data_IF_654918942705
#
_entry.id   IF_654918942705
#
_cell.length_a   1.000
_cell.length_b   1.000
_cell.length_c   1.000
_cell.angle_alpha   90.00
_cell.angle_beta   90.00
_cell.angle_gamma   90.00
#
_symmetry.space_group_name_H-M   'P 1'
#
loop_
_entity.id
_entity.type
_entity.pdbx_description
1 polymer ?
#
# COMPACT_ATOMS: atom_id res chain seq x y z
N UNK A 1 -3.92 17.18 19.33
CA UNK A 1 -4.31 15.83 19.61
C UNK A 1 -3.25 15.02 20.76
N UNK A 2 -3.62 15.30 21.73
CA UNK A 2 -3.19 14.30 23.05
C UNK A 2 -2.90 12.62 23.01
N UNK A 3 -1.82 12.12 22.62
CA UNK A 3 -1.77 10.62 21.75
C UNK A 3 -2.88 9.69 22.64
N UNK A 4 -2.74 9.79 24.39
CA UNK A 4 -3.55 8.97 25.47
C UNK A 4 -5.12 9.83 25.42
N UNK A 5 -5.74 10.34 24.26
CA UNK A 5 -6.84 10.66 24.57
C UNK A 5 -8.17 10.58 23.07
N UNK A 6 -9.02 9.64 23.50
CA UNK A 6 -9.87 9.35 21.93
C UNK A 6 -10.46 10.26 21.25
N UNK A 7 -10.27 10.91 20.42
CA UNK A 7 -10.58 11.83 19.33
C UNK A 7 -12.72 11.46 18.97
N UNK A 8 -12.86 10.39 19.70
CA UNK A 8 -14.35 9.91 19.14
C UNK A 8 -15.14 10.03 20.70
N UNK A 9 -14.68 9.72 22.01
CA UNK A 9 -15.04 9.26 23.09
C UNK A 9 -14.28 10.32 23.85
N UNK A 10 -13.52 10.69 23.94
CA UNK A 10 -12.29 11.26 24.94
C UNK A 10 -11.80 10.80 26.26
N UNK A 11 -12.73 9.28 25.88
CA UNK A 11 -11.69 8.29 26.85
C UNK A 11 -9.93 8.35 27.19
N UNK A 12 -9.36 8.54 28.35
CA UNK A 12 -8.52 8.46 28.14
C UNK A 12 -7.50 6.73 27.60
N UNK A 13 -6.52 6.95 27.26
CA UNK A 13 -5.97 5.60 26.85
C UNK A 13 -4.90 5.88 27.00
N UNK A 14 -4.27 4.61 28.05
CA UNK A 14 -2.83 4.27 28.79
C UNK A 14 -1.95 3.38 27.74
N UNK A 15 -1.56 3.75 26.91
CA UNK A 15 -0.26 3.06 25.98
C UNK A 15 0.00 1.85 26.81
N UNK A 16 0.53 2.01 27.78
CA UNK A 16 1.35 1.01 28.67
C UNK A 16 -0.25 -0.40 29.01
N UNK A 17 -1.56 -0.27 29.45
CA UNK A 17 -2.66 -0.85 29.29
C UNK A 17 -2.85 -1.56 27.81
N UNK A 18 -2.51 -0.72 26.52
CA UNK A 18 -2.70 -1.34 25.11
C UNK A 18 -1.55 -2.70 24.99
N UNK A 19 -0.47 -3.12 25.91
CA UNK A 19 0.34 -4.42 25.77
C UNK A 19 0.71 -5.23 26.83
N UNK A 20 -0.42 -4.89 27.78
CA UNK A 20 -0.58 -5.86 28.93
C UNK A 20 -1.00 -7.37 28.04
N UNK A 21 -1.43 -7.69 27.25
CA UNK A 21 -1.86 -8.68 27.03
C UNK A 21 -0.98 -9.07 25.89
N UNK A 22 -0.73 -10.66 25.74
CA UNK A 22 0.23 -10.87 24.46
C UNK A 22 0.09 -10.32 23.16
N UNK A 23 -1.33 -10.68 22.33
CA UNK A 23 -1.94 -10.19 21.42
C UNK A 23 -1.49 -8.69 21.19
N UNK A 24 -1.85 -8.24 21.86
CA UNK A 24 -1.87 -6.46 22.36
C UNK A 24 -0.57 -6.39 21.69
N UNK A 25 1.11 -6.64 22.58
CA UNK A 25 2.24 -6.66 22.39
C UNK A 25 2.41 -7.46 20.89
N UNK A 26 2.20 -8.08 20.73
CA UNK A 26 2.22 -8.68 19.54
C UNK A 26 2.12 -7.49 18.20
N UNK A 27 0.96 -7.47 18.30
CA UNK A 27 -0.14 -6.48 17.51
C UNK A 27 0.72 -5.60 17.20
N UNK A 28 1.34 -4.62 18.74
CA UNK A 28 2.16 -3.04 18.59
C UNK A 28 3.56 -3.55 17.78
N UNK A 29 3.82 -4.88 18.19
CA UNK A 29 5.32 -5.36 17.88
C UNK A 29 5.66 -5.27 16.19
N UNK A 30 4.38 -5.64 15.90
CA UNK A 30 4.39 -6.22 14.36
C UNK A 30 4.11 -4.72 13.37
N UNK A 31 3.08 -3.80 13.96
CA UNK A 31 3.31 -2.59 13.79
C UNK A 31 4.52 -1.24 13.39
N UNK A 32 5.11 -1.66 14.89
CA UNK A 32 6.66 -0.90 14.96
C UNK A 32 7.23 -1.27 13.84
N UNK A 33 7.56 -2.44 12.88
CA UNK A 33 8.44 -2.72 11.95
C UNK A 33 7.90 -2.24 10.40
N UNK A 34 6.41 -1.78 10.66
CA UNK A 34 6.21 -0.95 9.35
C UNK A 34 6.73 0.67 9.63
N UNK A 35 6.62 0.93 8.22
CA UNK A 35 6.49 2.39 8.24
C UNK A 35 5.38 2.94 8.29
N UNK A 36 5.63 4.12 8.78
CA UNK A 36 4.43 5.10 9.12
C UNK A 36 2.66 5.29 8.55
N UNK A 37 3.06 4.98 7.14
CA UNK A 37 1.94 5.44 6.04
C UNK A 37 1.26 3.86 6.29
N UNK A 38 2.25 2.65 5.91
CA UNK A 38 1.82 1.41 5.60
C UNK A 38 0.70 0.92 7.00
N UNK A 39 1.79 1.22 8.57
CA UNK A 39 1.08 1.11 8.99
C UNK A 39 -0.10 1.32 9.78
N UNK A 40 -0.31 2.84 9.09
CA UNK A 40 -1.76 3.36 9.66
C UNK A 40 -2.70 2.87 8.26
N UNK A 41 -2.05 2.76 7.29
CA UNK A 41 -3.64 2.45 5.71
C UNK A 41 -4.05 0.62 6.24
N UNK A 42 -2.83 -0.24 7.17
CA UNK A 42 -3.50 -1.24 7.30
C UNK A 42 -4.07 -1.29 9.07
N UNK A 43 -4.01 -0.75 9.65
CA UNK A 43 -4.56 -0.27 10.87
C UNK A 43 -5.80 0.04 10.66
N UNK A 44 -6.05 0.88 9.82
CA UNK A 44 -7.28 1.44 9.54
C UNK A 44 -8.40 -0.09 8.55
N UNK A 45 -7.38 -0.42 7.57
CA UNK A 45 -8.07 -1.72 6.98
C UNK A 45 -8.93 -2.51 8.37
N UNK A 46 -8.04 -3.24 8.77
CA UNK A 46 -7.86 -4.15 10.02
C UNK A 46 -9.60 -3.30 10.60
N UNK A 47 -9.94 -2.00 11.07
CA UNK A 47 -10.89 -1.39 11.63
C UNK A 47 -11.89 -1.47 10.61
N UNK A 48 -12.25 -2.31 9.14
CA UNK A 48 -13.45 -2.32 8.62
C UNK A 48 -14.01 -3.94 9.44
N UNK A 49 -13.63 -4.76 9.77
CA UNK A 49 -13.88 -5.90 10.62
C UNK A 49 -14.52 -5.99 12.01
N UNK A 50 -14.14 -4.72 12.36
CA UNK A 50 -15.30 -4.26 13.73
C UNK A 50 -16.51 -4.69 13.80
N UNK A 51 -17.22 -5.32 14.57
CA UNK A 51 -18.83 -5.78 14.49
C UNK A 51 -19.21 -4.74 15.01
N UNK A 52 -20.77 -4.38 14.57
CA UNK A 52 -21.88 -3.26 14.77
C UNK A 52 -21.86 -3.39 16.83
N UNK A 53 -21.37 -4.50 17.14
CA UNK A 53 -22.22 -4.62 18.87
C UNK A 53 -20.85 -4.83 19.51
N UNK A 54 -19.85 -5.05 19.55
CA UNK A 54 -18.59 -5.45 20.50
C UNK A 54 -17.26 -5.04 19.26
N UNK A 55 -16.06 -4.79 20.18
CA UNK A 55 -15.20 -4.09 19.72
C UNK A 55 -14.34 -5.91 19.43
N UNK A 56 -13.53 -5.06 18.41
CA UNK A 56 -12.53 -5.90 17.81
C UNK A 56 -11.28 -6.97 18.52
N UNK A 57 -11.66 -7.80 19.59
CA UNK A 57 -10.23 -8.11 20.43
C UNK A 57 -8.80 -8.53 19.93
N UNK A 58 -7.77 -7.98 20.89
CA UNK A 58 -6.34 -7.96 19.58
C UNK A 58 -5.78 -9.65 19.13
N UNK A 59 -6.64 -10.35 19.68
CA UNK A 59 -6.11 -11.66 18.95
C UNK A 59 -6.53 -11.83 17.53
N UNK A 60 -7.51 -11.30 17.58
CA UNK A 60 -8.63 -11.28 16.09
C UNK A 60 -7.64 -10.10 15.37
N UNK A 61 -7.37 -8.85 15.76
CA UNK A 61 -6.94 -7.80 14.94
C UNK A 61 -5.54 -8.56 15.00
N UNK A 62 -4.53 -9.17 15.84
CA UNK A 62 -3.41 -9.55 15.12
C UNK A 62 -3.39 -10.88 14.21
N UNK A 63 -4.59 -11.46 13.93
CA UNK A 63 -4.91 -12.47 13.27
C UNK A 63 -4.89 -11.87 11.69
N UNK A 64 -6.08 -10.91 12.15
CA UNK A 64 -6.16 -10.15 10.96
C UNK A 64 -4.91 -9.41 9.83
N UNK A 65 -4.06 -8.88 10.66
CA UNK A 65 -3.37 -7.98 10.92
C UNK A 65 -1.88 -8.64 10.30
N UNK A 66 -1.58 -9.46 10.29
CA UNK A 66 -0.81 -11.06 10.08
C UNK A 66 -1.39 -11.22 8.34
N UNK A 67 -2.34 -11.98 8.57
CA UNK A 67 -3.20 -12.50 7.25
C UNK A 67 -3.10 -11.45 5.59
N UNK A 68 -3.04 -9.91 6.76
CA UNK A 68 -3.43 -8.77 5.46
C UNK A 68 -1.62 -8.92 5.17
N UNK A 69 -0.60 -8.80 5.65
CA UNK A 69 0.91 -8.84 5.40
C UNK A 69 1.29 -9.68 4.92
N UNK A 70 0.73 -10.98 4.67
CA UNK A 70 1.29 -12.21 4.29
C UNK A 70 0.36 -12.22 2.47
N UNK A 71 -0.52 -11.46 2.35
CA UNK A 71 -1.15 -10.95 1.32
C UNK A 71 -0.24 -10.56 -0.11
N UNK A 72 0.77 -10.29 0.35
CA UNK A 72 1.94 -9.31 -0.49
C UNK A 72 3.24 -8.77 0.22
N UNK A 73 4.58 -9.32 -0.35
CA UNK A 73 5.51 -8.52 0.42
C UNK A 73 5.92 -7.49 -0.14
N UNK A 74 5.34 -6.39 -1.70
CA UNK A 74 5.31 -5.45 -1.29
C UNK A 74 4.52 -4.74 -1.06
N UNK A 75 5.38 -3.75 0.39
CA UNK A 75 4.04 -2.92 1.17
C UNK A 75 3.43 -1.87 0.78
N UNK A 76 4.60 -1.10 -0.20
CA UNK A 76 3.28 -0.17 -1.03
C UNK A 76 2.40 -0.47 -1.73
N UNK A 77 2.52 -1.98 -2.45
CA UNK A 77 0.72 -2.07 -3.30
C UNK A 77 0.42 -2.44 -1.96
N UNK A 78 0.39 -3.12 -0.70
CA UNK A 78 -0.66 -3.27 0.48
C UNK A 78 -1.16 -2.11 0.79
N UNK A 79 0.12 -1.02 1.38
CA UNK A 79 -0.60 0.00 1.94
C UNK A 79 -1.98 0.81 0.67
N UNK A 80 -1.51 1.35 -0.64
CA UNK A 80 -2.48 1.54 -1.49
C UNK A 80 -3.49 0.68 -1.54
N UNK A 81 -4.05 -0.51 -1.69
CA UNK A 81 -4.90 -1.47 -1.51
C UNK A 81 -5.87 -1.61 -0.48
N UNK A 82 -5.30 -1.30 0.75
CA UNK A 82 -5.92 -1.18 2.02
C UNK A 82 -6.57 0.22 1.92
N UNK A 83 -5.82 1.00 1.66
CA UNK A 83 -6.61 2.86 1.33
C UNK A 83 -7.71 2.99 0.36
N UNK A 84 -7.55 2.30 -0.66
CA UNK A 84 -8.67 2.14 -1.80
C UNK A 84 -9.74 1.37 -1.11
N UNK A 85 -9.54 0.27 -0.42
CA UNK A 85 -10.03 -0.59 -0.05
C UNK A 85 -11.67 0.27 1.10
N UNK A 86 -10.55 1.00 2.00
CA UNK A 86 -11.26 1.58 3.24
C UNK A 86 -12.17 3.15 2.92
N UNK A 87 -11.41 3.71 1.47
CA UNK A 87 -12.39 4.61 0.97
C UNK A 87 -12.90 4.03 0.18
N UNK A 88 -13.14 3.00 -0.84
CA UNK A 88 -14.61 1.51 -1.18
C UNK A 88 -15.53 2.18 -0.25
N UNK A 89 -14.96 1.34 1.13
CA UNK A 89 -15.96 0.83 2.08
C UNK A 89 -16.82 1.60 2.50
N UNK A 90 -15.89 3.11 2.83
CA UNK A 90 -16.29 4.47 3.79
C UNK A 90 -17.36 4.97 2.63
N UNK A 91 -16.86 4.73 1.21
CA UNK A 91 -17.86 5.87 0.24
C UNK A 91 -19.31 5.28 -0.15
N UNK A 92 -19.45 3.37 0.13
CA UNK A 92 -20.31 2.60 0.65
C UNK A 92 -21.72 3.31 1.56
N UNK A 93 -20.81 3.09 2.53
CA UNK A 93 -21.49 3.51 3.64
C UNK A 93 -22.26 5.09 3.97
N UNK A 94 -21.32 5.63 2.98
CA UNK A 94 -22.14 7.18 3.21
C UNK A 94 -23.37 7.12 2.47
N UNK A 95 -22.75 6.84 1.17
CA UNK A 95 -24.10 6.26 0.04
C UNK A 95 -25.23 5.71 0.61
N UNK A 96 -25.03 4.95 1.51
CA UNK A 96 -26.41 3.98 1.83
C UNK A 96 -27.16 4.79 3.15
N UNK A 97 -26.13 5.88 3.64
CA UNK A 97 -27.07 6.45 4.76
C UNK A 97 -28.41 7.38 3.92
N UNK A 98 -29.25 6.52 4.05
CA UNK A 98 -31.05 7.47 3.77
C UNK A 98 -31.84 6.32 3.09
N UNK A 99 -31.21 5.03 2.28
CA UNK A 99 -31.72 4.22 1.46
C UNK A 99 -32.00 2.32 2.71
N UNK A 100 -31.45 2.71 3.98
CA UNK A 100 -32.07 1.70 4.98
C UNK A 100 -31.17 0.56 4.43
N UNK A 101 -30.14 0.77 4.10
CA UNK A 101 -29.14 -0.23 3.44
C UNK A 101 -28.04 -0.43 4.55
N UNK A 102 -27.85 -1.03 4.94
CA UNK A 102 -26.24 -1.55 6.63
C UNK A 102 -25.28 -2.07 5.61
N UNK A 103 -24.14 -1.48 5.47
CA UNK A 103 -22.79 -1.99 4.84
C UNK A 103 -22.14 -2.76 6.11
N UNK A 104 -22.33 -3.87 6.11
CA UNK A 104 -21.58 -4.63 6.91
C UNK A 104 -20.44 -4.99 7.19
N UNK A 105 -19.59 -5.18 8.10
CA UNK A 105 -18.31 -5.67 8.55
C UNK A 105 -17.78 -6.73 7.55
N UNK A 106 -16.59 -6.22 7.08
CA UNK A 106 -15.86 -7.21 6.59
C UNK A 106 -15.45 -8.79 7.59
N UNK A 107 -15.80 -10.18 7.03
CA UNK A 107 -15.93 -11.05 7.48
C UNK A 107 -14.33 -12.16 6.68
N UNK A 108 -13.51 -11.16 6.00
CA UNK A 108 -12.35 -12.30 5.15
C UNK A 108 -11.82 -10.89 3.96
N UNK A 109 -10.56 -11.17 3.76
CA UNK A 109 -9.96 -10.79 2.87
C UNK A 109 -9.68 -10.57 1.41
N UNK A 110 -11.19 -11.31 0.93
CA UNK A 110 -11.00 -11.67 -0.45
C UNK A 110 -11.13 -10.39 -1.50
N UNK A 111 -11.90 -8.96 -0.89
CA UNK A 111 -12.33 -7.82 -1.27
C UNK A 111 -11.10 -7.54 -1.17
N UNK A 112 -9.89 -7.08 -0.54
CA UNK A 112 -8.58 -6.69 -0.49
C UNK A 112 -8.23 -7.30 -1.11
N UNK A 113 -7.99 -9.06 -1.85
CA UNK A 113 -7.32 -9.80 -2.84
C UNK A 113 -8.27 -9.16 -3.90
N UNK A 114 -8.89 -8.52 -4.25
CA UNK A 114 -9.13 -8.33 -5.48
C UNK A 114 -9.07 -6.81 -5.51
N UNK A 115 -9.00 -5.85 -4.99
CA UNK A 115 -8.13 -4.59 -5.00
C UNK A 115 -6.83 -4.82 -5.20
N UNK A 116 -6.12 -5.37 -5.05
CA UNK A 116 -4.63 -5.62 -5.09
C UNK A 116 -4.36 -6.21 -5.98
N UNK A 117 -5.10 -7.28 -7.30
CA UNK A 117 -5.39 -7.44 -8.35
C UNK A 117 -5.39 -6.58 -8.91
N UNK A 118 -6.55 -6.03 -8.74
CA UNK A 118 -6.56 -4.58 -9.60
C UNK A 118 -5.47 -3.45 -9.89
N UNK A 119 -4.95 -3.54 -9.09
CA UNK A 119 -3.64 -2.90 -8.56
C UNK A 119 -2.06 -3.28 -8.66
N UNK A 120 -2.37 -4.59 -9.60
CA UNK A 120 -0.46 -4.89 -9.26
C UNK A 120 -0.18 -4.55 -10.63
N UNK A 121 -0.80 -4.06 -11.80
CA UNK A 121 -0.43 -3.84 -12.85
C UNK A 121 0.80 -2.41 -12.27
N UNK A 122 -0.12 -1.23 -11.34
CA UNK A 122 0.29 0.10 -11.42
C UNK A 122 1.44 -0.07 -9.85
N UNK A 123 2.11 -1.45 -9.76
CA UNK A 123 3.07 -1.40 -8.44
C UNK A 123 4.06 -2.65 -9.13
N UNK A 124 3.55 -2.80 -10.61
CA UNK A 124 4.82 -4.11 -11.05
C UNK A 124 6.29 -3.35 -11.34
N UNK A 125 6.41 -2.68 -11.15
CA UNK A 125 7.65 -1.54 -11.31
C UNK A 125 8.71 -2.44 -10.15
N UNK A 126 9.81 -2.87 -10.49
CA UNK A 126 11.13 -3.21 -9.62
C UNK A 126 11.43 -1.95 -8.73
N UNK A 127 10.80 -2.34 -7.33
CA UNK A 127 11.34 -1.70 -6.52
C UNK A 127 13.13 -1.76 -5.93
N UNK A 128 13.57 -1.51 -6.94
CA UNK A 128 15.37 -1.59 -6.15
C UNK A 128 15.68 -1.05 -5.17
N UNK A 129 15.49 -1.45 -4.26
CA UNK A 129 16.58 -1.51 -2.78
C UNK A 129 15.99 -1.03 -1.45
N UNK A 130 15.22 -2.61 -1.28
CA UNK A 130 15.10 -2.37 0.59
C UNK A 130 16.19 -4.08 1.06
N UNK A 131 18.07 -3.86 0.99
CA UNK A 131 18.54 -4.46 1.09
C UNK A 131 18.08 -5.51 2.32
N UNK A 132 17.82 -6.96 2.38
CA UNK A 132 17.78 -7.27 3.94
C UNK A 132 18.16 -8.89 3.29
N UNK A 133 19.34 -9.22 4.02
CA UNK A 133 19.66 -10.80 4.11
C UNK A 133 20.19 -11.51 3.41
N UNK A 134 21.48 -11.69 2.97
CA UNK A 134 22.45 -12.19 1.82
C UNK A 134 21.72 -13.67 1.62
N UNK A 135 21.35 -13.77 0.06
CA UNK A 135 21.69 -15.02 -0.62
C UNK A 135 22.12 -14.82 -1.95
N UNK A 136 23.15 -15.21 -2.03
CA UNK A 136 24.29 -15.55 -3.05
C UNK A 136 24.14 -14.82 -4.46
N UNK A 137 25.05 -14.58 -4.71
CA UNK A 137 25.02 -14.32 -6.62
C UNK A 137 25.60 -15.10 -7.27
N UNK A 138 24.68 -16.01 -7.99
CA UNK A 138 24.98 -16.74 -9.00
C UNK A 138 23.89 -17.36 -9.91
N UNK A 139 22.96 -15.92 -10.40
CA UNK A 139 22.64 -16.21 -11.57
C UNK A 139 22.00 -15.06 -12.51
N UNK A 140 23.14 -14.38 -12.98
CA UNK A 140 23.16 -12.67 -13.75
C UNK A 140 23.13 -13.72 -15.25
N UNK A 141 22.03 -14.03 -15.65
CA UNK A 141 22.12 -14.55 -16.99
C UNK A 141 21.59 -14.07 -17.92
N UNK A 142 22.66 -12.48 -18.81
CA UNK A 142 22.42 -12.42 -19.84
C UNK A 142 21.33 -10.97 -19.97
N UNK A 143 21.65 -9.88 -19.49
CA UNK A 143 21.65 -8.63 -20.26
C UNK A 143 22.55 -8.34 -20.55
N UNK A 144 23.00 -8.95 -22.07
CA UNK A 144 24.43 -8.29 -23.01
C UNK A 144 23.84 -6.71 -23.38
N UNK A 145 24.28 -5.98 -22.89
CA UNK A 145 24.32 -4.58 -23.44
C UNK A 145 25.39 -4.62 -25.04
N UNK A 146 24.52 -5.23 -25.81
CA UNK A 146 24.60 -5.30 -27.45
C UNK A 146 25.55 -4.47 -28.15
N UNK A 147 26.35 -2.90 -27.53
CA UNK A 147 26.79 -2.08 -28.09
C UNK A 147 26.91 -1.61 -27.53
N UNK A 148 28.39 -0.69 -26.74
CA UNK A 148 28.71 0.82 -26.54
C UNK A 148 28.73 1.65 -28.09
N UNK A 149 28.27 2.61 -28.29
CA UNK A 149 28.08 3.41 -29.14
C UNK A 149 29.31 4.14 -28.56
N UNK A 150 30.43 4.99 -28.59
CA UNK A 150 31.41 5.78 -28.13
C UNK A 150 31.33 6.40 -29.34
N UNK A 151 30.19 7.26 -28.89
CA UNK A 151 29.86 8.67 -30.22
C UNK A 151 30.45 9.66 -29.02
N UNK A 152 30.86 10.69 -29.81
CA UNK A 152 31.21 11.97 -29.30
C UNK A 152 30.66 12.76 -28.61
N UNK A 153 30.69 13.57 -27.77
CA UNK A 153 29.96 14.15 -26.82
C UNK A 153 29.29 15.12 -27.68
N UNK A 154 29.14 15.52 -28.62
CA UNK A 154 29.08 16.47 -29.85
C UNK A 154 27.79 15.69 -30.58
N UNK A 155 28.37 14.68 -31.25
CA UNK A 155 27.58 13.16 -31.63
C UNK A 155 25.97 12.76 -31.11
N UNK A 156 26.09 12.96 -29.55
CA UNK A 156 25.13 12.51 -28.64
C UNK A 156 23.81 12.95 -28.49
N UNK A 157 24.42 14.67 -27.89
CA UNK A 157 23.86 15.86 -27.93
C UNK A 157 22.99 16.39 -28.80
N UNK A 158 23.56 16.09 -30.68
CA UNK A 158 22.36 16.09 -31.99
C UNK A 158 22.08 14.87 -31.78
N UNK A 159 22.07 13.73 -31.26
CA UNK A 159 20.63 12.88 -31.35
C UNK A 159 20.10 12.97 -30.49
N UNK A 160 20.23 13.32 -29.07
CA UNK A 160 19.18 13.77 -28.47
C UNK A 160 18.77 15.36 -28.54
N UNK A 161 19.15 16.10 -29.69
CA UNK A 161 18.27 17.00 -30.04
C UNK A 161 17.14 16.53 -31.30
N UNK A 162 17.81 16.07 -32.26
CA UNK A 162 17.24 15.33 -33.52
C UNK A 162 15.80 14.19 -32.22
N UNK A 163 15.84 13.51 -31.71
CA UNK A 163 14.73 12.83 -30.90
C UNK A 163 13.91 13.93 -29.98
N UNK A 164 14.41 15.18 -29.61
CA UNK A 164 13.53 15.65 -28.96
C UNK A 164 12.58 16.68 -30.01
N UNK A 165 13.24 17.18 -31.42
CA UNK A 165 12.56 17.36 -32.01
C UNK A 165 11.48 16.26 -32.63
N UNK A 166 11.55 15.54 -32.92
CA UNK A 166 11.06 14.41 -33.74
C UNK A 166 9.80 14.11 -32.60
N UNK A 167 9.61 14.20 -30.63
CA UNK A 167 8.69 14.19 -30.14
C UNK A 167 8.19 15.76 -30.23
N UNK A 168 8.56 16.68 -30.40
CA UNK A 168 7.78 18.09 -30.77
C UNK A 168 6.80 18.22 -32.16
N UNK A 169 7.40 17.19 -33.18
CA UNK A 169 6.53 17.33 -34.36
C UNK A 169 5.22 16.32 -33.91
N UNK A 170 5.50 15.27 -33.46
CA UNK A 170 4.68 14.40 -32.86
C UNK A 170 3.20 15.37 -32.33
N UNK A 171 3.54 16.32 -31.51
CA UNK A 171 2.98 16.49 -30.29
C UNK A 171 1.85 17.68 -30.81
N UNK A 172 2.17 18.42 -31.48
CA UNK A 172 1.66 19.41 -32.96
C UNK A 172 0.60 18.74 -33.48
N UNK A 173 1.62 17.52 -34.13
CA UNK A 173 0.20 16.91 -35.14
C UNK A 173 -1.32 16.05 -34.37
N UNK A 174 -1.11 16.47 -32.77
CA UNK A 174 -2.14 15.80 -32.28
C UNK A 174 -2.81 17.53 -31.57
N UNK A 175 -2.58 18.08 -32.11
CA UNK A 175 -3.56 19.87 -31.38
C UNK A 175 -4.76 20.52 -32.33
N UNK A 176 -4.73 19.53 -33.59
CA UNK A 176 -5.52 20.38 -34.89
C UNK A 176 -6.11 18.92 -35.37
N UNK A 177 -7.35 18.90 -34.12
CA UNK A 177 -8.55 17.59 -34.12
C UNK A 177 -9.40 18.19 -33.43
#
# INVERSE_FOLDING_TARGET
MKLGRCPTCHAAVHVDAMVQDEAGRELMATLAKLNSKTGSSVLQYVGLFRPAKSDLNNGRALKLLTEALELTPNLQLLSAGCDATVRNIHGKRSSSQGTGETVKPLTNHNYLKQVLTGLKEQFNHPVNGMKSGAKKATDMGNAQVKHYHTLSDVENERLRQEQLAKFKVSKRAGESA
#
